data_IF_795481766250
#
_entry.id   IF_795481766250
#
_cell.length_a   1.000
_cell.length_b   1.000
_cell.length_c   1.000
_cell.angle_alpha   90.00
_cell.angle_beta   90.00
_cell.angle_gamma   90.00
#
_symmetry.space_group_name_H-M   'P 1'
#
loop_
_entity.id
_entity.type
_entity.pdbx_description
1 polymer ?
#
# COMPACT_ATOMS: atom_id res chain seq x y z
N UNK A 1 -53.73 -29.41 -43.26
CA UNK A 1 -52.02 -29.25 -43.47
C UNK A 1 -51.35 -30.84 -42.45
N UNK A 2 -51.25 -31.81 -43.54
CA UNK A 2 -51.22 -33.21 -42.63
C UNK A 2 -49.04 -32.84 -42.48
N UNK A 3 -48.84 -32.89 -41.51
CA UNK A 3 -47.50 -33.01 -41.11
C UNK A 3 -46.86 -34.41 -41.39
N UNK A 4 -46.18 -34.70 -42.07
CA UNK A 4 -45.83 -35.56 -41.97
C UNK A 4 -45.13 -36.87 -41.20
N UNK A 5 -45.26 -38.05 -40.71
CA UNK A 5 -44.41 -38.49 -39.41
C UNK A 5 -42.92 -38.80 -39.44
N UNK A 6 -42.49 -38.68 -40.73
CA UNK A 6 -41.02 -38.53 -40.37
C UNK A 6 -40.54 -37.03 -40.17
N UNK A 7 -41.42 -36.24 -40.26
CA UNK A 7 -40.90 -34.70 -39.72
C UNK A 7 -41.03 -34.55 -38.57
N UNK A 8 -42.26 -34.99 -37.95
CA UNK A 8 -42.40 -35.26 -36.46
C UNK A 8 -41.36 -35.86 -35.86
N UNK A 9 -40.65 -36.97 -36.14
CA UNK A 9 -39.84 -37.73 -35.54
C UNK A 9 -38.57 -36.91 -35.10
N UNK A 10 -38.18 -35.90 -36.77
CA UNK A 10 -37.11 -34.80 -36.43
C UNK A 10 -37.34 -33.90 -35.66
N UNK A 11 -38.58 -33.65 -35.63
CA UNK A 11 -38.21 -32.28 -34.83
C UNK A 11 -38.28 -33.12 -33.04
N UNK A 12 -39.08 -34.11 -33.01
CA UNK A 12 -38.62 -34.90 -31.23
C UNK A 12 -37.73 -34.81 -30.96
N UNK A 13 -36.92 -35.34 -32.12
CA UNK A 13 -35.39 -36.02 -32.05
C UNK A 13 -34.60 -34.62 -31.52
N UNK A 14 -34.52 -33.35 -32.08
CA UNK A 14 -33.90 -31.77 -31.96
C UNK A 14 -34.56 -31.13 -30.68
N UNK A 15 -35.45 -31.35 -30.55
CA UNK A 15 -36.19 -30.80 -29.21
C UNK A 15 -36.21 -31.55 -28.10
N UNK A 16 -35.22 -32.88 -27.81
CA UNK A 16 -35.21 -33.63 -26.91
C UNK A 16 -33.40 -33.37 -26.99
N UNK A 17 -32.74 -33.32 -28.10
CA UNK A 17 -31.36 -32.58 -27.95
C UNK A 17 -31.21 -31.32 -27.25
N UNK A 18 -32.00 -30.34 -27.66
CA UNK A 18 -31.79 -28.53 -27.18
C UNK A 18 -32.38 -29.36 -25.47
N UNK A 19 -33.61 -30.34 -25.42
CA UNK A 19 -33.41 -30.27 -23.78
C UNK A 19 -32.62 -30.84 -22.59
N UNK A 20 -32.01 -31.45 -23.62
CA UNK A 20 -30.49 -32.30 -22.85
C UNK A 20 -29.66 -31.34 -22.48
N UNK A 21 -29.52 -30.39 -23.80
CA UNK A 21 -28.03 -29.34 -23.21
C UNK A 21 -28.63 -28.56 -22.23
N UNK A 22 -29.83 -28.05 -22.29
CA UNK A 22 -29.73 -27.30 -21.05
C UNK A 22 -29.76 -28.15 -19.22
N UNK A 23 -30.03 -29.05 -19.64
CA UNK A 23 -29.08 -29.87 -18.11
C UNK A 23 -27.92 -30.24 -18.06
N UNK A 24 -26.82 -29.88 -18.88
CA UNK A 24 -25.81 -30.08 -18.55
C UNK A 24 -25.31 -28.92 -18.53
N UNK A 25 -25.52 -27.64 -18.57
CA UNK A 25 -24.99 -26.48 -18.12
C UNK A 25 -25.10 -25.73 -16.94
N UNK A 26 -25.41 -27.27 -15.77
CA UNK A 26 -25.24 -26.50 -14.88
C UNK A 26 -24.05 -26.85 -13.71
N UNK A 27 -23.14 -26.12 -13.88
CA UNK A 27 -22.19 -26.80 -13.23
C UNK A 27 -22.47 -26.92 -11.61
N UNK A 28 -21.86 -27.47 -10.78
CA UNK A 28 -22.79 -27.89 -9.18
C UNK A 28 -22.07 -26.76 -8.93
N UNK A 29 -22.42 -25.59 -8.05
CA UNK A 29 -22.30 -24.47 -7.54
C UNK A 29 -21.04 -25.09 -6.51
N UNK A 30 -20.00 -24.57 -6.33
CA UNK A 30 -19.13 -25.17 -4.89
C UNK A 30 -19.88 -25.60 -3.67
N UNK A 31 -20.28 -26.62 -3.02
CA UNK A 31 -20.66 -26.59 -1.86
C UNK A 31 -20.07 -25.69 -0.92
N UNK A 32 -18.56 -25.09 -0.80
CA UNK A 32 -18.19 -24.11 0.08
C UNK A 32 -19.13 -22.95 0.02
N UNK A 33 -20.35 -22.48 0.63
CA UNK A 33 -20.87 -21.12 1.01
C UNK A 33 -19.87 -20.30 1.09
N UNK A 34 -20.32 -18.89 -0.07
CA UNK A 34 -19.37 -18.33 0.09
C UNK A 34 -19.39 -17.76 1.78
N UNK A 35 -18.41 -16.85 1.70
CA UNK A 35 -18.34 -16.72 3.46
C UNK A 35 -19.06 -15.39 3.54
N UNK A 36 -20.64 -15.12 3.58
CA UNK A 36 -21.11 -14.66 3.94
C UNK A 36 -20.62 -13.76 5.31
N UNK A 37 -20.27 -12.92 5.52
CA UNK A 37 -20.32 -12.17 7.29
C UNK A 37 -21.80 -11.67 7.42
N UNK A 38 -22.42 -12.71 7.88
CA UNK A 38 -23.67 -13.04 8.82
C UNK A 38 -23.35 -13.40 10.19
N UNK A 39 -23.31 -12.50 11.20
CA UNK A 39 -23.21 -12.29 12.47
C UNK A 39 -23.38 -13.64 12.87
N UNK A 40 -23.08 -13.56 14.17
CA UNK A 40 -22.61 -14.70 15.17
C UNK A 40 -21.22 -15.15 15.34
N UNK A 41 -20.13 -14.28 15.24
CA UNK A 41 -18.90 -15.02 15.00
C UNK A 41 -18.27 -15.25 16.35
N UNK A 42 -18.92 -15.28 17.71
CA UNK A 42 -18.81 -15.68 18.63
C UNK A 42 -19.46 -16.99 18.90
N UNK A 43 -20.37 -17.56 18.30
CA UNK A 43 -21.27 -18.32 18.12
C UNK A 43 -19.85 -19.72 17.26
N UNK A 44 -19.51 -19.38 15.89
CA UNK A 44 -18.35 -19.67 15.14
C UNK A 44 -16.87 -20.41 16.00
N UNK A 45 -16.47 -19.52 16.50
CA UNK A 45 -15.40 -18.59 17.48
C UNK A 45 -15.48 -20.19 18.43
N UNK A 46 -16.83 -20.60 18.95
CA UNK A 46 -17.03 -21.63 19.80
C UNK A 46 -17.25 -23.05 19.17
N UNK A 47 -17.25 -23.20 17.74
CA UNK A 47 -17.26 -24.85 17.06
C UNK A 47 -16.12 -25.61 17.44
N UNK A 48 -16.44 -26.74 16.92
CA UNK A 48 -15.35 -27.50 16.68
C UNK A 48 -13.99 -26.92 15.38
N UNK A 49 -12.43 -26.76 15.97
CA UNK A 49 -11.90 -26.61 15.13
C UNK A 49 -11.55 -26.70 13.51
N UNK A 50 -11.70 -26.69 12.29
CA UNK A 50 -11.13 -27.11 11.02
C UNK A 50 -10.53 -28.04 11.48
N UNK A 51 -10.44 -29.16 10.88
CA UNK A 51 -9.58 -30.34 10.43
C UNK A 51 -8.12 -29.92 10.11
N UNK A 52 -6.94 -30.20 11.39
CA UNK A 52 -5.55 -29.83 10.57
C UNK A 52 -5.21 -30.46 9.06
N UNK A 53 -4.56 -29.96 8.49
CA UNK A 53 -3.90 -29.98 7.69
C UNK A 53 -3.77 -28.79 6.89
N UNK A 54 -2.57 -29.39 5.82
CA UNK A 54 -2.05 -28.15 4.72
C UNK A 54 -2.82 -28.02 3.82
N UNK A 55 -3.10 -26.79 3.37
CA UNK A 55 -4.08 -26.64 2.44
C UNK A 55 -3.35 -26.78 0.86
N UNK A 56 -3.42 -27.53 0.27
CA UNK A 56 -2.89 -28.17 -1.15
C UNK A 56 -3.66 -27.09 -2.14
N UNK A 57 -3.16 -26.80 -2.62
CA UNK A 57 -3.16 -25.96 -4.29
C UNK A 57 -2.39 -25.89 -5.27
N UNK A 58 -2.75 -25.61 -6.50
CA UNK A 58 -1.38 -26.19 -7.39
C UNK A 58 -0.86 -24.65 -7.34
N UNK A 59 0.71 -25.46 -7.90
CA UNK A 59 1.83 -23.51 -7.58
C UNK A 59 1.53 -22.43 -8.53
N UNK A 60 0.62 -23.16 -9.54
CA UNK A 60 0.77 -21.87 -10.48
C UNK A 60 -0.96 -21.91 -10.55
N UNK A 61 -1.98 -21.57 -11.14
CA UNK A 61 -3.53 -21.47 -11.36
C UNK A 61 -3.22 -20.27 -13.10
N UNK A 62 -3.46 -21.82 -13.98
CA UNK A 62 -3.96 -20.97 -14.93
C UNK A 62 -5.14 -21.15 -15.38
N UNK A 63 -5.90 -20.45 -16.03
CA UNK A 63 -7.65 -20.48 -16.68
C UNK A 63 -7.80 -19.02 -17.99
N UNK A 64 -8.79 -19.84 -18.37
CA UNK A 64 -9.13 -18.68 -19.58
C UNK A 64 -10.63 -18.53 -19.40
N UNK A 65 -11.32 -17.64 -19.18
CA UNK A 65 -12.84 -17.27 -19.38
C UNK A 65 -13.36 -16.74 -20.44
N UNK A 66 -14.10 -17.21 -21.62
CA UNK A 66 -14.72 -16.50 -22.35
C UNK A 66 -15.53 -15.70 -21.87
N UNK A 67 -15.57 -14.25 -22.19
CA UNK A 67 -16.81 -13.10 -22.35
C UNK A 67 -18.47 -13.51 -22.86
N UNK A 68 -18.80 -13.98 -22.48
CA UNK A 68 -20.20 -14.30 -22.92
C UNK A 68 -20.82 -12.93 -23.75
N UNK A 69 -20.82 -13.31 -25.31
CA UNK A 69 -20.95 -12.06 -26.40
C UNK A 69 -20.20 -11.04 -26.77
N UNK A 70 -18.76 -11.32 -26.56
CA UNK A 70 -17.76 -10.80 -26.90
C UNK A 70 -16.71 -11.58 -27.58
N UNK A 71 -15.34 -11.22 -28.24
CA UNK A 71 -14.18 -12.19 -28.97
C UNK A 71 -13.45 -12.07 -27.34
N UNK A 72 -13.92 -11.35 -26.26
CA UNK A 72 -12.82 -10.83 -25.34
C UNK A 72 -12.93 -12.41 -24.21
N UNK A 73 -11.29 -12.06 -23.92
CA UNK A 73 -10.85 -13.48 -22.87
C UNK A 73 -10.58 -12.78 -21.79
N UNK A 74 -11.14 -13.55 -20.37
CA UNK A 74 -9.87 -13.15 -18.77
C UNK A 74 -9.04 -14.34 -19.32
N UNK A 75 -7.73 -13.77 -18.90
CA UNK A 75 -6.75 -14.81 -18.24
C UNK A 75 -6.22 -14.86 -17.30
N UNK A 76 -6.18 -15.95 -16.51
CA UNK A 76 -5.47 -16.02 -15.52
C UNK A 76 -4.36 -16.54 -15.73
N UNK A 77 -3.13 -16.38 -15.19
CA UNK A 77 -1.94 -16.86 -15.14
C UNK A 77 -1.50 -15.99 -13.78
N UNK A 78 -1.46 -17.19 -12.81
CA UNK A 78 -1.13 -16.55 -11.54
C UNK A 78 -0.17 -17.87 -10.63
N UNK A 79 1.31 -17.39 -10.14
CA UNK A 79 1.47 -18.29 -9.10
C UNK A 79 0.80 -18.15 -8.01
N UNK A 80 0.72 -19.40 -7.44
CA UNK A 80 -0.23 -19.26 -5.78
C UNK A 80 0.49 -19.61 -4.75
N UNK A 81 0.63 -18.57 -3.98
CA UNK A 81 2.09 -19.15 -2.78
C UNK A 81 0.77 -19.19 -1.62
N UNK A 82 0.93 -20.85 -1.03
CA UNK A 82 0.34 -21.06 0.23
C UNK A 82 1.25 -21.19 1.18
N UNK A 83 1.24 -20.91 2.38
CA UNK A 83 1.51 -20.78 3.67
C UNK A 83 2.08 -21.90 4.11
N UNK A 84 3.21 -22.32 4.52
CA UNK A 84 3.51 -23.57 5.13
C UNK A 84 3.13 -24.13 6.63
N UNK A 85 2.03 -23.93 6.98
CA UNK A 85 1.08 -23.77 8.20
C UNK A 85 0.74 -25.32 8.01
N UNK A 86 0.17 -26.28 9.39
CA UNK A 86 -0.99 -26.98 9.34
C UNK A 86 -1.99 -26.64 9.98
N UNK A 87 -2.27 -25.23 9.87
CA UNK A 87 -3.98 -24.82 10.62
C UNK A 87 -4.27 -23.70 10.22
N UNK A 88 -5.18 -22.87 9.43
CA UNK A 88 -5.28 -21.63 9.70
C UNK A 88 -6.32 -21.33 10.45
N UNK A 89 -6.25 -20.60 11.79
CA UNK A 89 -6.66 -20.14 13.04
C UNK A 89 -7.21 -18.98 12.85
N UNK A 90 -8.05 -18.98 13.32
CA UNK A 90 -9.18 -17.20 13.48
C UNK A 90 -8.76 -16.62 14.45
N UNK A 91 -8.28 -15.79 14.37
CA UNK A 91 -7.74 -14.80 15.77
C UNK A 91 -8.72 -13.40 15.75
N UNK A 92 -8.80 -13.27 17.29
CA UNK A 92 -9.13 -11.81 18.05
C UNK A 92 -8.16 -11.43 18.06
N UNK A 93 -8.10 -9.90 17.53
CA UNK A 93 -6.94 -8.89 17.74
C UNK A 93 -7.56 -7.76 17.83
N UNK A 94 -6.68 -6.66 18.52
CA UNK A 94 -7.00 -5.46 18.80
C UNK A 94 -5.83 -5.06 18.46
N UNK A 95 -5.98 -3.47 17.54
CA UNK A 95 -5.14 -2.65 17.11
C UNK A 95 -4.42 -1.76 18.32
N UNK A 96 -2.77 -2.10 18.24
CA UNK A 96 -1.54 -1.74 19.03
C UNK A 96 -1.85 -0.34 18.82
N UNK A 97 -1.52 0.64 19.62
CA UNK A 97 -0.56 1.78 19.62
C UNK A 97 0.68 1.86 19.74
N UNK A 98 1.69 2.71 19.12
CA UNK A 98 2.89 2.83 19.38
C UNK A 98 2.88 3.47 20.92
N UNK A 99 3.77 3.04 21.96
CA UNK A 99 4.21 3.29 22.89
C UNK A 99 5.48 4.24 22.68
N UNK A 100 5.94 4.93 23.85
CA UNK A 100 6.55 6.07 24.05
C UNK A 100 8.03 5.74 23.72
N UNK A 101 8.44 4.26 24.24
CA UNK A 101 9.63 3.91 24.66
C UNK A 101 10.24 3.64 22.47
N UNK A 102 8.91 2.65 22.16
CA UNK A 102 9.10 2.48 20.66
C UNK A 102 9.30 3.54 19.55
N UNK A 103 8.34 4.43 19.90
CA UNK A 103 8.59 6.12 19.51
C UNK A 103 10.27 6.57 19.58
N UNK A 104 10.65 6.67 20.83
CA UNK A 104 12.16 7.05 20.66
C UNK A 104 13.25 6.29 20.36
N UNK A 105 13.11 5.02 20.28
CA UNK A 105 13.89 3.77 19.63
C UNK A 105 14.10 4.07 17.78
N UNK A 106 12.46 4.42 17.02
CA UNK A 106 12.52 4.78 15.94
C UNK A 106 13.49 6.34 15.70
N UNK A 107 12.97 6.96 16.62
CA UNK A 107 13.29 8.26 15.87
C UNK A 107 14.77 8.55 16.36
N UNK A 108 15.44 7.60 17.54
CA UNK A 108 16.89 7.63 17.07
C UNK A 108 17.62 7.26 16.37
N UNK A 109 16.87 6.28 15.81
CA UNK A 109 17.57 5.35 14.67
C UNK A 109 17.81 6.12 13.15
N UNK A 110 16.22 7.10 13.11
CA UNK A 110 16.29 7.71 11.80
C UNK A 110 17.01 8.89 11.87
N UNK A 111 16.92 9.81 12.96
CA UNK A 111 17.78 10.81 13.61
C UNK A 111 19.34 10.65 13.50
N UNK A 112 20.01 9.59 14.16
CA UNK A 112 20.87 9.43 14.65
C UNK A 112 21.68 10.46 15.54
N UNK A 113 20.58 10.88 16.47
CA UNK A 113 20.99 11.71 18.06
C UNK A 113 20.97 13.22 17.46
N UNK A 114 20.44 13.56 16.21
CA UNK A 114 20.01 14.84 15.51
C UNK A 114 18.56 15.56 16.07
N UNK A 115 18.90 17.16 16.84
CA UNK A 115 17.76 17.74 16.88
C UNK A 115 17.03 17.95 15.94
N UNK A 116 15.33 17.54 16.21
CA UNK A 116 14.80 17.34 15.29
C UNK A 116 13.42 18.34 15.49
N UNK A 117 13.47 19.23 15.26
CA UNK A 117 12.40 20.91 15.17
C UNK A 117 10.89 20.54 14.81
N UNK A 118 10.27 21.50 15.61
CA UNK A 118 8.90 21.55 15.13
C UNK A 118 8.49 22.33 14.20
N UNK A 119 7.51 22.90 13.56
CA UNK A 119 7.29 23.33 12.27
C UNK A 119 7.26 24.77 12.91
N UNK A 120 8.20 25.58 12.03
CA UNK A 120 8.90 26.99 12.38
C UNK A 120 8.31 28.02 10.76
N UNK A 121 7.26 29.45 10.77
CA UNK A 121 7.28 29.89 9.47
C UNK A 121 8.70 30.10 8.53
N UNK A 122 8.54 29.58 7.44
CA UNK A 122 9.68 29.83 6.55
C UNK A 122 9.92 31.55 6.65
N UNK A 123 11.26 31.33 6.57
CA UNK A 123 12.28 32.59 6.51
C UNK A 123 12.19 33.03 5.17
N UNK A 124 12.62 34.40 4.93
CA UNK A 124 12.34 35.71 3.92
C UNK A 124 13.45 34.41 3.16
N UNK A 125 14.43 34.35 3.56
CA UNK A 125 15.93 33.23 2.36
C UNK A 125 15.25 31.76 2.32
N UNK A 126 14.60 31.48 2.25
CA UNK A 126 13.72 29.80 1.95
C UNK A 126 12.86 30.50 1.20
N UNK A 127 11.84 31.22 1.78
CA UNK A 127 10.93 31.77 0.10
C UNK A 127 11.38 32.18 -1.28
N UNK A 128 12.13 32.74 -0.67
CA UNK A 128 12.48 33.27 -1.89
C UNK A 128 13.75 32.09 -3.47
N UNK A 129 14.49 31.27 -2.37
CA UNK A 129 14.79 29.81 -3.17
C UNK A 129 13.57 28.87 -3.77
N UNK A 130 12.42 28.90 -2.36
CA UNK A 130 10.79 28.55 -3.36
C UNK A 130 10.36 29.01 -4.65
N UNK A 131 10.29 30.70 -4.59
CA UNK A 131 10.36 31.40 -5.74
C UNK A 131 11.37 30.70 -6.91
N UNK A 132 12.14 31.02 -7.01
CA UNK A 132 13.28 30.29 -7.33
C UNK A 132 12.91 28.99 -8.55
N UNK A 133 12.90 27.72 -7.34
CA UNK A 133 12.76 26.59 -7.97
C UNK A 133 10.84 26.76 -8.29
N UNK A 134 9.75 27.41 -8.15
CA UNK A 134 8.67 27.32 -8.22
C UNK A 134 9.01 27.75 -9.99
N UNK A 135 9.50 29.08 -10.14
CA UNK A 135 9.78 29.92 -11.26
C UNK A 135 10.25 28.82 -12.66
N UNK A 136 11.29 28.18 -12.34
CA UNK A 136 12.10 26.94 -12.82
C UNK A 136 10.64 25.75 -13.16
N UNK A 137 9.61 25.27 -12.70
CA UNK A 137 8.99 24.37 -12.63
C UNK A 137 7.78 24.66 -13.30
N UNK A 138 7.91 26.20 -13.73
CA UNK A 138 6.54 27.13 -14.49
C UNK A 138 5.63 26.77 -13.76
N UNK A 139 5.63 26.83 -12.30
CA UNK A 139 4.22 27.08 -11.33
C UNK A 139 4.04 28.57 -10.75
N UNK A 140 3.80 29.17 -11.95
CA UNK A 140 3.50 30.81 -12.24
C UNK A 140 2.63 31.54 -10.46
N UNK A 141 1.22 30.74 -10.81
CA UNK A 141 0.81 30.75 -9.11
C UNK A 141 1.28 30.47 -7.77
N UNK A 142 2.22 29.66 -7.47
CA UNK A 142 2.55 29.38 -6.80
C UNK A 142 4.03 30.05 -6.43
N UNK A 143 4.35 30.63 -7.13
CA UNK A 143 5.43 31.72 -6.84
C UNK A 143 4.93 32.87 -7.01
N UNK A 144 4.24 33.06 -7.11
CA UNK A 144 3.85 34.36 -6.83
C UNK A 144 2.79 34.19 -5.62
N UNK A 145 2.27 33.39 -5.09
CA UNK A 145 1.67 33.15 -3.37
C UNK A 145 3.10 33.12 -2.77
N UNK A 146 4.26 32.74 -3.08
CA UNK A 146 5.35 32.73 -2.09
C UNK A 146 6.18 34.14 -2.40
N UNK A 147 6.10 35.21 -3.46
CA UNK A 147 6.63 36.24 -3.57
C UNK A 147 5.48 36.90 -2.69
N UNK A 148 4.33 36.77 -2.38
CA UNK A 148 4.07 37.47 -1.88
C UNK A 148 4.33 37.39 -0.35
N UNK A 149 4.23 36.08 0.12
CA UNK A 149 4.45 35.63 1.40
C UNK A 149 5.93 36.34 1.83
N UNK A 150 7.06 36.69 0.95
CA UNK A 150 8.22 37.51 1.24
C UNK A 150 8.00 38.42 2.36
N UNK A 151 7.17 39.22 1.74
CA UNK A 151 7.07 40.83 1.89
C UNK A 151 6.68 40.68 3.77
N UNK A 152 6.10 39.45 4.54
CA UNK A 152 5.69 39.33 5.77
C UNK A 152 6.90 38.61 6.09
N UNK A 153 7.60 37.54 5.57
CA UNK A 153 8.36 36.64 6.59
C UNK A 153 9.13 37.01 7.41
N UNK A 154 9.38 36.31 8.16
CA UNK A 154 10.75 36.58 9.04
C UNK A 154 12.24 36.96 8.49
N UNK A 155 13.31 37.40 8.98
CA UNK A 155 14.63 37.17 8.59
C UNK A 155 15.40 35.95 9.09
N UNK A 156 14.76 35.47 10.36
CA UNK A 156 15.41 34.30 10.97
C UNK A 156 14.55 33.57 11.77
N UNK A 157 13.71 32.88 11.71
CA UNK A 157 13.17 32.02 12.90
C UNK A 157 13.77 30.85 13.89
N UNK A 158 13.67 30.94 15.40
CA UNK A 158 14.12 29.84 16.33
C UNK A 158 12.97 28.69 16.11
N UNK A 159 12.97 27.66 15.81
CA UNK A 159 12.13 26.16 15.21
C UNK A 159 12.53 25.94 17.34
N UNK A 160 11.28 25.74 17.34
CA UNK A 160 10.93 24.69 18.73
C UNK A 160 11.83 23.05 18.91
N UNK A 161 12.66 22.60 19.69
CA UNK A 161 13.23 21.14 19.40
C UNK A 161 11.94 20.87 20.63
N UNK A 162 11.46 19.42 19.16
CA UNK A 162 10.77 18.20 19.97
C UNK A 162 11.45 17.55 20.68
N UNK A 163 11.18 17.32 22.14
CA UNK A 163 11.77 16.85 22.84
C UNK A 163 10.81 15.47 23.76
N UNK A 164 9.25 15.66 23.21
CA UNK A 164 7.81 15.18 23.87
C UNK A 164 7.73 14.54 22.84
N UNK A 165 8.03 12.87 22.66
CA UNK A 165 7.50 12.24 21.60
C UNK A 165 6.10 11.35 21.75
N UNK A 166 5.24 11.52 22.71
CA UNK A 166 4.52 11.19 22.81
C UNK A 166 3.14 10.56 21.71
N UNK A 167 3.20 9.79 21.60
CA UNK A 167 2.21 9.32 20.95
C UNK A 167 0.66 9.97 20.63
N UNK A 168 0.21 10.11 21.54
CA UNK A 168 -0.66 11.08 22.12
C UNK A 168 -1.20 12.43 21.57
N UNK A 169 0.24 13.07 21.61
CA UNK A 169 0.41 14.75 20.99
C UNK A 169 0.80 14.70 19.46
N UNK A 170 0.56 13.14 18.73
CA UNK A 170 0.88 13.45 17.36
C UNK A 170 1.79 14.19 17.26
N UNK A 171 3.23 14.19 17.77
CA UNK A 171 4.43 14.84 17.13
C UNK A 171 5.16 14.94 15.83
N UNK A 172 5.16 15.92 15.26
CA UNK A 172 5.52 16.46 13.95
C UNK A 172 6.57 16.87 14.32
N UNK A 173 8.11 16.56 13.26
CA UNK A 173 8.87 17.48 12.99
C UNK A 173 9.91 17.40 12.05
N UNK A 174 10.95 18.08 11.73
CA UNK A 174 12.21 18.04 10.15
C UNK A 174 13.33 18.46 11.18
N UNK A 175 14.39 17.65 10.32
CA UNK A 175 15.87 17.89 10.65
C UNK A 175 16.29 18.12 9.23
N UNK A 176 17.97 18.53 9.13
CA UNK A 176 18.41 17.90 7.93
C UNK A 176 19.92 17.03 8.32
N UNK A 177 19.41 16.05 7.23
CA UNK A 177 19.85 14.85 6.68
C UNK A 177 21.45 15.22 6.82
N UNK A 178 22.87 14.16 6.44
CA UNK A 178 24.21 14.31 6.69
C UNK A 178 24.41 15.05 5.20
N UNK A 179 23.25 14.58 4.11
CA UNK A 179 23.61 14.64 3.28
C UNK A 179 22.89 16.26 2.38
N UNK A 180 22.24 16.72 3.50
CA UNK A 180 21.92 18.02 3.44
C UNK A 180 20.39 18.75 2.64
N UNK A 181 19.66 16.90 2.80
CA UNK A 181 18.07 17.33 2.54
C UNK A 181 17.28 17.06 4.09
N UNK A 182 16.22 17.72 3.53
CA UNK A 182 15.34 18.16 4.71
C UNK A 182 14.42 16.82 4.89
N UNK A 183 14.71 16.02 6.07
CA UNK A 183 14.07 14.60 6.58
C UNK A 183 12.60 15.09 7.51
N UNK A 184 11.92 14.30 7.29
CA UNK A 184 10.68 14.68 8.31
C UNK A 184 10.25 13.37 9.29
N UNK A 185 9.93 13.86 10.24
CA UNK A 185 9.16 12.70 10.94
C UNK A 185 7.94 13.04 11.77
N UNK A 186 6.73 12.05 11.27
CA UNK A 186 5.20 12.17 11.72
C UNK A 186 5.02 11.26 12.77
N UNK A 187 4.33 10.60 13.73
CA UNK A 187 3.84 10.40 14.86
C UNK A 187 2.30 10.86 15.05
N UNK A 188 1.47 9.17 15.10
CA UNK A 188 0.07 9.21 15.34
C UNK A 188 0.33 8.00 16.23
N UNK A 189 -1.15 7.62 17.00
CA UNK A 189 -0.98 6.79 17.85
C UNK A 189 -0.91 5.07 17.10
N UNK A 190 -1.56 5.34 15.86
CA UNK A 190 -1.10 4.19 14.99
C UNK A 190 -0.18 4.06 13.54
N UNK A 191 0.43 4.79 14.14
CA UNK A 191 1.52 5.28 12.59
C UNK A 191 2.87 6.02 13.23
N UNK A 192 3.97 5.50 12.55
CA UNK A 192 4.98 6.16 12.31
C UNK A 192 5.41 6.44 11.28
N UNK A 193 6.12 7.48 10.99
CA UNK A 193 6.14 7.79 9.11
C UNK A 193 7.68 8.98 9.54
N UNK A 194 8.80 8.15 8.95
CA UNK A 194 9.82 8.97 8.28
C UNK A 194 10.02 9.16 6.82
N UNK A 195 10.27 10.03 6.51
CA UNK A 195 10.43 10.37 5.37
C UNK A 195 11.86 11.18 5.21
N UNK A 196 12.76 10.85 4.27
CA UNK A 196 13.83 11.44 3.70
C UNK A 196 13.29 12.54 2.40
N UNK A 197 13.65 13.79 2.43
CA UNK A 197 13.54 14.86 1.46
C UNK A 197 11.71 14.69 1.07
N UNK A 198 10.46 14.80 2.68
CA UNK A 198 9.58 14.65 1.77
C UNK A 198 8.45 14.76 2.96
N UNK A 199 7.48 15.79 3.02
CA UNK A 199 6.38 16.06 4.20
C UNK A 199 4.77 15.26 3.48
N UNK A 200 3.93 14.34 4.81
CA UNK A 200 3.03 13.93 4.78
C UNK A 200 2.02 14.15 3.20
N UNK A 201 1.83 12.66 3.07
CA UNK A 201 1.58 12.52 1.29
C UNK A 201 2.58 12.20 0.61
N UNK A 202 3.89 11.39 0.78
CA UNK A 202 4.58 11.09 -0.76
C UNK A 202 4.27 10.74 -2.06
N UNK A 203 4.84 11.68 -2.43
CA UNK A 203 4.76 10.82 -3.75
C UNK A 203 6.06 10.17 -4.16
N UNK A 204 5.57 9.09 -3.56
CA UNK A 204 6.69 8.24 -4.69
C UNK A 204 5.42 7.88 -5.64
N UNK A 205 5.47 7.95 -7.08
CA UNK A 205 5.26 7.01 -8.23
C UNK A 205 5.64 5.74 -7.94
N UNK A 206 4.85 4.87 -8.09
CA UNK A 206 5.36 3.44 -8.48
C UNK A 206 5.31 3.16 -9.96
N UNK A 207 5.13 2.00 -10.02
CA UNK A 207 4.83 1.52 -11.81
C UNK A 207 3.67 1.41 -11.39
N UNK A 208 2.70 0.93 -10.46
CA UNK A 208 1.11 1.06 -10.79
C UNK A 208 0.65 2.92 -10.94
N UNK A 209 1.18 3.44 -10.19
CA UNK A 209 1.03 5.03 -10.34
C UNK A 209 1.28 5.71 -11.93
N UNK A 210 1.90 5.27 -12.41
CA UNK A 210 2.39 5.03 -14.13
C UNK A 210 1.74 4.60 -15.06
N UNK A 211 1.80 3.48 -14.52
CA UNK A 211 0.55 2.41 -15.80
C UNK A 211 -0.91 3.33 -15.13
N UNK A 212 -1.03 3.60 -14.22
CA UNK A 212 -2.80 4.00 -14.21
C UNK A 212 -2.68 5.69 -15.16
N UNK A 213 -1.51 6.11 -14.99
CA UNK A 213 -1.59 7.71 -15.78
C UNK A 213 -1.21 7.43 -17.04
N UNK A 214 -1.34 6.22 -17.88
CA UNK A 214 -0.56 5.61 -19.19
C UNK A 214 0.80 6.05 -19.31
N UNK A 215 1.78 6.23 -18.40
CA UNK A 215 2.74 6.67 -18.77
C UNK A 215 3.56 5.92 -18.96
N UNK A 216 5.24 5.95 -19.34
CA UNK A 216 6.06 5.19 -19.51
C UNK A 216 6.77 4.57 -18.10
N UNK A 217 7.20 3.21 -18.30
CA UNK A 217 7.24 2.08 -17.21
C UNK A 217 8.82 3.01 -16.50
N UNK A 218 8.86 2.55 -15.47
CA UNK A 218 10.06 3.18 -14.61
C UNK A 218 11.38 1.92 -15.14
N UNK A 219 12.26 2.58 -15.33
CA UNK A 219 12.99 1.74 -16.07
C UNK A 219 13.87 1.09 -15.52
N UNK A 220 15.49 0.48 -16.13
CA UNK A 220 16.17 -0.06 -14.39
C UNK A 220 16.69 0.86 -13.51
N UNK A 221 16.48 0.14 -12.53
CA UNK A 221 17.01 0.62 -10.91
C UNK A 221 18.26 -0.15 -10.97
N UNK A 222 19.11 0.76 -10.14
CA UNK A 222 20.64 0.30 -10.30
C UNK A 222 21.02 -0.66 -8.76
N UNK A 223 20.23 -0.85 -8.17
CA UNK A 223 20.11 -1.59 -7.17
C UNK A 223 19.05 -3.05 -7.25
N UNK A 224 19.86 -4.40 -7.30
CA UNK A 224 19.01 -5.37 -7.59
C UNK A 224 18.18 -5.38 -6.59
N UNK A 225 16.85 -5.74 -6.95
CA UNK A 225 16.02 -6.17 -6.60
C UNK A 225 15.75 -6.50 -4.63
N UNK A 226 16.47 -7.79 -5.07
CA UNK A 226 16.85 -8.88 -3.69
C UNK A 226 18.03 -8.38 -3.12
N UNK A 227 18.76 -7.25 -3.19
CA UNK A 227 19.59 -6.67 -2.44
C UNK A 227 19.07 -5.08 -1.70
N UNK A 228 17.99 -4.70 -2.38
CA UNK A 228 16.52 -4.22 -1.78
C UNK A 228 15.73 -4.47 -0.52
N UNK A 229 15.33 -6.08 -0.57
CA UNK A 229 14.37 -6.41 0.24
C UNK A 229 15.67 -7.04 1.53
N UNK A 230 16.72 -7.56 1.38
CA UNK A 230 18.22 -7.36 1.82
C UNK A 230 18.48 -5.94 3.10
N UNK A 231 18.16 -4.92 2.34
CA UNK A 231 18.84 -4.05 3.13
C UNK A 231 17.09 -3.24 3.96
N UNK A 232 16.43 -3.27 3.59
CA UNK A 232 14.83 -3.17 4.14
C UNK A 232 14.95 -4.13 5.19
N UNK A 233 15.14 -5.61 5.40
CA UNK A 233 15.23 -6.33 6.21
C UNK A 233 16.38 -6.12 7.45
N UNK A 234 17.35 -5.69 6.62
CA UNK A 234 18.24 -5.50 8.31
C UNK A 234 17.73 -3.70 9.01
N UNK A 235 16.54 -3.13 8.28
CA UNK A 235 16.26 -2.13 9.44
C UNK A 235 15.71 -2.54 10.05
N UNK A 236 14.34 -3.81 9.65
CA UNK A 236 13.65 -4.39 10.44
C UNK A 236 14.22 -5.37 11.69
N UNK A 237 15.67 -5.66 11.48
CA UNK A 237 16.35 -6.59 12.57
C UNK A 237 16.86 -5.54 13.46
N UNK A 238 17.39 -4.30 12.84
CA UNK A 238 17.77 -3.46 13.87
C UNK A 238 16.79 -2.86 14.85
N UNK A 239 15.72 -2.62 14.44
CA UNK A 239 14.56 -2.05 15.12
C UNK A 239 13.58 -3.50 15.86
N UNK A 240 13.98 -4.64 15.96
CA UNK A 240 13.73 -5.77 16.30
C UNK A 240 11.86 -5.89 16.29
N UNK A 241 12.12 -6.00 14.64
CA UNK A 241 10.85 -6.48 14.34
C UNK A 241 10.70 -7.98 14.17
N UNK A 242 10.74 -8.93 14.44
CA UNK A 242 10.78 -10.37 13.86
C UNK A 242 9.57 -10.84 13.62
N UNK A 243 8.27 -9.84 13.62
CA UNK A 243 7.12 -10.90 13.26
C UNK A 243 6.18 -9.71 11.87
N UNK A 244 7.46 -9.34 11.14
CA UNK A 244 7.27 -9.26 9.82
C UNK A 244 7.59 -10.10 8.62
N UNK A 245 6.84 -10.22 7.89
CA UNK A 245 7.64 -10.99 6.66
C UNK A 245 7.37 -10.33 5.09
N UNK A 246 8.50 -10.52 3.98
CA UNK A 246 8.52 -9.72 3.26
C UNK A 246 7.29 -10.11 2.23
N UNK A 247 6.66 -8.68 1.77
CA UNK A 247 4.99 -9.17 0.93
C UNK A 247 4.83 -8.51 -0.38
N UNK A 248 5.76 -7.50 -1.08
CA UNK A 248 5.61 -7.16 -2.08
C UNK A 248 7.29 -6.44 -2.37
N UNK A 249 7.69 -5.96 -3.60
CA UNK A 249 8.68 -5.25 -4.33
C UNK A 249 7.68 -4.27 -4.89
N UNK A 250 7.93 -3.30 -4.93
CA UNK A 250 7.71 -2.36 -6.26
C UNK A 250 8.50 -1.40 -6.41
N UNK A 251 8.78 -0.95 -8.00
CA UNK A 251 9.60 0.19 -8.33
C UNK A 251 9.17 1.79 -7.68
N UNK A 252 9.52 2.24 -7.87
CA UNK A 252 9.15 3.98 -7.08
C UNK A 252 10.28 4.77 -7.53
N UNK A 253 9.54 6.05 -7.95
CA UNK A 253 10.45 6.99 -7.81
C UNK A 253 10.05 7.90 -6.99
N UNK A 254 11.57 8.83 -5.94
CA UNK A 254 11.72 9.78 -5.51
C UNK A 254 11.61 11.00 -5.76
N UNK A 255 10.83 11.81 -5.58
CA UNK A 255 11.21 13.16 -5.59
C UNK A 255 11.47 13.98 -4.42
N UNK A 256 12.79 14.72 -4.77
CA UNK A 256 13.21 15.83 -3.29
C UNK A 256 12.70 17.06 -2.87
N UNK A 257 12.51 17.36 -1.79
CA UNK A 257 12.11 18.82 -1.14
C UNK A 257 13.19 19.39 -0.98
N UNK A 258 13.47 20.83 -1.05
CA UNK A 258 14.23 21.69 -1.10
C UNK A 258 14.10 22.52 0.23
N UNK A 259 12.71 22.39 0.75
CA UNK A 259 12.80 23.35 2.46
C UNK A 259 11.71 22.40 3.08
N UNK A 260 12.00 22.73 4.39
CA UNK A 260 11.45 22.24 5.45
C UNK A 260 9.78 22.88 5.67
N UNK A 261 9.31 23.74 4.38
CA UNK A 261 8.27 24.93 4.59
C UNK A 261 6.95 23.93 4.21
N UNK A 262 6.03 23.22 4.37
CA UNK A 262 4.74 22.54 3.97
C UNK A 262 3.77 22.89 2.62
N UNK A 263 4.91 23.80 1.81
CA UNK A 263 4.29 24.44 0.71
C UNK A 263 5.16 23.92 -0.30
N UNK A 264 6.85 23.77 -0.39
CA UNK A 264 7.61 23.67 -0.86
C UNK A 264 6.82 22.58 -2.57
N UNK A 265 6.54 22.97 -3.59
CA UNK A 265 6.72 21.64 -4.62
C UNK A 265 8.08 20.83 -4.61
N UNK A 266 7.83 19.73 -5.03
CA UNK A 266 8.37 18.41 -5.51
C UNK A 266 9.35 19.01 -6.95
N UNK A 267 10.90 18.62 -6.17
CA UNK A 267 11.19 18.69 -8.08
C UNK A 267 10.65 17.97 -9.25
N UNK A 268 10.94 18.55 -10.43
CA UNK A 268 10.65 17.96 -11.75
C UNK A 268 10.66 16.86 -12.04
N UNK A 269 12.10 16.21 -11.81
CA UNK A 269 12.48 15.16 -12.11
C UNK A 269 12.63 14.01 -11.11
N UNK A 270 12.46 12.33 -10.93
CA UNK A 270 12.76 12.48 -9.77
C UNK A 270 14.32 11.94 -9.28
N UNK A 271 14.47 12.57 -8.39
CA UNK A 271 15.98 12.70 -7.38
C UNK A 271 16.86 10.86 -7.20
N UNK A 272 15.67 10.28 -7.46
CA UNK A 272 16.05 8.58 -7.09
C UNK A 272 15.16 7.88 -7.71
N UNK A 273 15.66 6.77 -8.23
CA UNK A 273 14.79 5.36 -8.59
C UNK A 273 15.32 4.27 -7.96
N UNK A 274 13.90 3.62 -7.12
CA UNK A 274 14.60 2.79 -6.09
C UNK A 274 13.37 1.51 -5.66
N UNK A 275 12.93 0.85 -5.25
CA UNK A 275 12.03 0.02 -4.58
C UNK A 275 11.17 0.01 -3.57
N UNK A 276 9.93 0.14 -3.00
CA UNK A 276 9.41 0.18 -2.18
C UNK A 276 9.13 -0.91 -1.70
N UNK A 277 9.98 -1.19 -0.39
CA UNK A 277 9.50 -3.08 -0.27
C UNK A 277 8.32 -2.91 0.71
N UNK A 278 7.24 -3.49 0.66
CA UNK A 278 6.38 -3.91 2.05
C UNK A 278 6.42 -4.92 2.75
N UNK A 279 6.30 -5.26 4.04
CA UNK A 279 5.97 -6.11 4.89
C UNK A 279 4.99 -6.11 5.45
N UNK A 280 4.10 -7.28 5.34
CA UNK A 280 3.05 -7.84 6.05
C UNK A 280 3.10 -8.00 7.78
N UNK A 281 2.47 -7.86 9.11
CA UNK A 281 2.93 -9.18 9.81
C UNK A 281 2.59 -10.27 9.42
N UNK A 282 3.49 -11.10 10.20
CA UNK A 282 3.53 -12.54 9.91
C UNK A 282 2.76 -13.63 11.48
N UNK A 283 1.90 -13.68 11.27
CA UNK A 283 1.23 -14.38 12.87
C UNK A 283 1.39 -15.73 12.30
N UNK A 284 2.05 -17.13 13.71
CA UNK A 284 2.26 -18.60 13.17
C UNK A 284 2.65 -18.88 11.67
N UNK A 285 3.12 -18.12 10.95
CA UNK A 285 3.63 -18.47 9.50
C UNK A 285 2.64 -18.11 8.79
N UNK A 286 1.78 -17.39 9.18
CA UNK A 286 0.72 -17.01 7.85
C UNK A 286 0.80 -15.14 7.69
N UNK A 287 1.28 -14.76 6.58
CA UNK A 287 1.35 -13.03 6.53
C UNK A 287 0.08 -13.00 6.21
N UNK A 288 -0.21 -11.47 7.01
CA UNK A 288 -1.24 -10.93 7.27
C UNK A 288 -1.51 -9.90 5.91
N UNK A 289 -2.83 -9.48 5.51
CA UNK A 289 -3.28 -8.23 4.85
C UNK A 289 -2.48 -7.40 4.67
N UNK A 290 -2.35 -6.49 3.91
CA UNK A 290 -1.98 -5.30 3.17
C UNK A 290 -2.50 -4.39 2.95
N UNK A 291 -2.56 -3.09 2.93
CA UNK A 291 -3.64 -2.01 2.40
C UNK A 291 -4.51 -2.94 0.91
N UNK A 292 -3.08 -3.24 -0.02
CA UNK A 292 -3.39 -3.24 -1.29
C UNK A 292 -3.91 -4.90 -2.12
N UNK A 293 -5.06 -4.39 -2.83
CA UNK A 293 -6.00 -5.32 -2.87
C UNK A 293 -7.85 -4.77 -2.54
N UNK A 294 -7.14 -3.43 -1.61
CA UNK A 294 -8.53 -2.97 -1.57
C UNK A 294 -8.28 -1.67 -1.93
N UNK A 295 -8.25 -0.48 -3.51
CA UNK A 295 -8.38 -0.04 -4.35
C UNK A 295 -9.89 0.99 -4.12
N UNK A 296 -10.34 -0.09 -2.94
CA UNK A 296 -12.04 0.16 -2.79
C UNK A 296 -11.85 1.34 -1.33
N UNK A 297 -11.49 1.55 -0.52
CA UNK A 297 -11.25 2.26 0.33
C UNK A 297 -11.86 3.97 0.18
N UNK A 298 -12.07 3.93 -0.81
CA UNK A 298 -12.73 5.56 -1.43
C UNK A 298 -14.49 4.80 -2.07
N UNK A 299 -14.28 3.83 -2.82
CA UNK A 299 -15.84 3.75 -3.24
C UNK A 299 -16.69 2.27 -2.63
N UNK A 300 -15.97 1.68 -1.50
CA UNK A 300 -17.03 0.98 -0.77
C UNK A 300 -17.88 1.67 -0.10
N UNK A 301 -18.99 0.69 0.21
CA UNK A 301 -19.87 1.54 0.98
C UNK A 301 -19.29 0.98 2.27
N UNK A 302 -19.03 2.30 3.33
CA UNK A 302 -18.56 2.21 4.71
C UNK A 302 -19.02 0.31 5.61
N UNK A 303 -19.87 -0.06 5.35
CA UNK A 303 -20.05 -1.67 5.62
C UNK A 303 -19.32 -2.56 5.53
N UNK A 304 -18.64 -2.35 4.09
CA UNK A 304 -17.56 -3.63 3.84
C UNK A 304 -15.71 -3.11 4.33
N UNK A 305 -15.63 -2.04 5.02
CA UNK A 305 -14.48 -1.29 4.86
C UNK A 305 -13.93 -2.54 6.59
N UNK A 306 -12.93 -2.84 6.20
CA UNK A 306 -11.84 -3.13 7.81
C UNK A 306 -12.25 -2.53 8.98
N UNK A 307 -12.91 -3.26 9.86
CA UNK A 307 -12.91 -2.24 11.12
C UNK A 307 -11.50 -1.85 11.37
N UNK A 308 -10.56 -2.39 11.46
CA UNK A 308 -8.68 -2.32 11.55
C UNK A 308 -8.14 -1.92 10.68
N UNK A 309 -6.80 -0.88 10.16
CA UNK A 309 -6.15 -1.25 9.04
C UNK A 309 -5.40 -2.14 9.24
N UNK A 310 -4.93 -2.43 8.21
CA UNK A 310 -3.35 -3.80 7.98
C UNK A 310 -2.46 -3.36 8.74
N UNK A 311 -1.62 -4.03 8.98
CA UNK A 311 -0.43 -3.58 10.23
C UNK A 311 0.54 -4.00 9.01
N UNK A 312 1.36 -3.00 8.33
CA UNK A 312 2.32 -3.14 7.26
C UNK A 312 3.61 -1.70 7.83
N UNK A 313 4.99 -2.49 7.09
CA UNK A 313 5.91 -1.56 6.86
C UNK A 313 6.16 -1.68 6.03
N UNK A 314 6.53 0.01 5.14
CA UNK A 314 7.16 0.17 4.16
C UNK A 314 8.18 0.94 3.62
N UNK A 315 9.20 0.82 3.38
CA UNK A 315 10.74 1.12 3.32
C UNK A 315 10.81 1.29 1.68
N UNK A 316 11.01 2.63 1.51
CA UNK A 316 11.97 2.75 0.32
C UNK A 316 13.44 2.73 -0.05
N UNK A 317 13.96 1.91 -1.07
CA UNK A 317 15.59 1.50 -0.68
C UNK A 317 15.94 2.20 -2.27
N UNK A 318 16.82 2.89 -2.42
CA UNK A 318 17.47 3.41 -4.00
C UNK A 318 19.21 3.36 -3.63
#
# INVERSE_FOLDING_TARGET
MSIDKKTNRILLALFAIVFLCFAAACQPTPSRTAVVYGGGLEEKLGGSPAPAGAYDAPERWQETLDLKGGDAKIVFDAAVSVPCVTAFPVYKVKQAAFDTAQIKSLVEYFTGGREVTAYAEPTKAELEEQVILAKKNNKKEIAAEYEARIATAPETVEAEIITDWSADRSPSGWFLTKDGEYAGINVDPKRFLYMNGLVVGGYFQTDEDIEANGEKEIGEIAIPGKDAVAAAQSVLDDLGFDDMVFSRLEKALRYSRLSNGTFAGLSEEPVSKGYIVKFARNIDGIAGITDEGVSLHFYEDFEYRAPIYPEEIRIFVD
#
